data_IF_271624181849
#
_entry.id   IF_271624181849
#
_cell.length_a   1.000
_cell.length_b   1.000
_cell.length_c   1.000
_cell.angle_alpha   90.00
_cell.angle_beta   90.00
_cell.angle_gamma   90.00
#
_symmetry.space_group_name_H-M   'P 1'
#
loop_
_entity.id
_entity.type
_entity.pdbx_description
1 polymer ?
#
# COMPACT_ATOMS: atom_id res chain seq x y z
N UNK A 1 10.27 8.85 -7.69
CA UNK A 1 11.10 8.48 -6.23
C UNK A 1 10.18 7.15 -5.58
N UNK A 2 9.21 6.75 -5.62
CA UNK A 2 8.77 5.29 -4.77
C UNK A 2 9.49 4.18 -4.85
N UNK A 3 10.24 3.51 -5.52
CA UNK A 3 10.90 2.40 -5.87
C UNK A 3 12.71 2.43 -5.38
N UNK A 4 12.49 3.42 -4.61
CA UNK A 4 14.17 4.19 -4.43
C UNK A 4 13.65 3.99 -2.78
N UNK A 5 12.47 4.70 -2.75
CA UNK A 5 12.20 4.93 -0.94
C UNK A 5 11.33 3.35 -0.40
N UNK A 6 11.13 2.46 -1.32
CA UNK A 6 11.03 1.01 -0.84
C UNK A 6 12.24 0.46 -0.63
N UNK A 7 13.14 0.64 -1.49
CA UNK A 7 14.45 -0.20 -1.38
C UNK A 7 15.03 0.31 0.20
N UNK A 8 15.29 2.02 0.10
CA UNK A 8 15.62 2.19 1.35
C UNK A 8 14.85 1.65 2.81
N UNK A 9 13.79 1.87 2.88
CA UNK A 9 12.65 1.28 4.20
C UNK A 9 12.81 -0.21 4.30
N UNK A 10 13.02 -0.86 3.18
CA UNK A 10 12.89 -2.76 3.18
C UNK A 10 14.80 -2.70 3.72
N UNK A 11 15.73 -2.05 3.63
CA UNK A 11 16.93 -1.78 3.91
C UNK A 11 17.24 -1.57 5.55
N UNK A 12 16.40 -0.74 5.99
CA UNK A 12 15.91 0.05 6.81
C UNK A 12 15.19 -1.01 8.33
N UNK A 13 14.15 -1.66 7.70
CA UNK A 13 13.63 -3.09 8.32
C UNK A 13 14.13 -4.08 8.39
N UNK A 14 15.21 -4.34 7.31
CA UNK A 14 16.18 -5.79 7.35
C UNK A 14 17.59 -5.12 8.58
N UNK A 15 18.41 -4.32 8.78
CA UNK A 15 18.60 -3.75 9.76
C UNK A 15 18.26 -3.44 11.42
N UNK A 16 16.99 -3.66 11.09
CA UNK A 16 16.09 -3.45 12.12
C UNK A 16 16.00 -4.95 12.79
N UNK A 17 15.56 -5.83 11.96
CA UNK A 17 15.47 -6.95 11.70
C UNK A 17 17.04 -7.58 12.96
N UNK A 18 17.94 -7.57 11.99
CA UNK A 18 19.15 -7.71 12.59
C UNK A 18 19.67 -7.24 14.35
N UNK A 19 18.80 -6.30 14.57
CA UNK A 19 19.21 -5.44 15.61
C UNK A 19 18.72 -6.57 16.81
N UNK A 20 17.52 -6.74 16.45
CA UNK A 20 17.12 -8.20 17.71
C UNK A 20 18.08 -9.13 17.73
N UNK A 21 19.15 -9.59 17.23
CA UNK A 21 20.17 -10.32 17.84
C UNK A 21 21.00 -9.90 18.99
N UNK A 22 21.00 -8.53 18.50
CA UNK A 22 21.70 -7.64 19.83
C UNK A 22 21.49 -6.81 21.03
N UNK A 23 19.67 -7.20 21.01
CA UNK A 23 19.09 -6.46 21.90
C UNK A 23 19.23 -5.27 21.66
N UNK A 24 18.58 -4.63 20.72
CA UNK A 24 18.59 -2.62 20.75
C UNK A 24 17.18 -2.20 21.11
N UNK A 25 17.68 -1.24 21.89
CA UNK A 25 16.04 -0.71 23.24
C UNK A 25 15.17 -0.30 22.03
N UNK A 26 15.30 0.35 21.06
CA UNK A 26 14.17 0.49 19.87
C UNK A 26 13.82 -0.21 18.70
N UNK A 27 14.16 -1.70 18.90
CA UNK A 27 13.63 -2.51 17.92
C UNK A 27 12.03 -2.95 17.58
N UNK A 28 11.72 -2.59 18.80
CA UNK A 28 10.12 -3.09 18.80
C UNK A 28 9.61 -2.26 17.95
N UNK A 29 9.83 -0.84 18.31
CA UNK A 29 9.10 0.45 17.91
C UNK A 29 9.70 0.69 16.06
N UNK A 30 10.97 0.60 16.38
CA UNK A 30 11.33 0.79 14.85
C UNK A 30 10.74 -0.40 13.63
N UNK A 31 10.87 -1.10 14.49
CA UNK A 31 10.09 -2.61 13.43
C UNK A 31 8.84 -2.46 12.66
N UNK A 32 7.93 -1.60 13.85
CA UNK A 32 6.63 -1.62 13.96
C UNK A 32 6.74 0.03 12.74
N UNK A 33 7.44 1.04 12.77
CA UNK A 33 7.64 2.14 12.01
C UNK A 33 8.00 1.95 10.14
N UNK A 34 8.99 0.62 10.65
CA UNK A 34 10.05 0.37 8.85
C UNK A 34 8.96 -0.33 8.31
N UNK A 35 8.29 -1.18 9.09
CA UNK A 35 7.06 -1.92 8.17
C UNK A 35 5.88 -1.42 7.97
N UNK A 36 5.37 -0.48 8.69
CA UNK A 36 4.38 0.67 8.23
C UNK A 36 4.93 1.68 6.97
N UNK A 37 6.05 2.01 7.40
CA UNK A 37 6.30 2.94 5.94
C UNK A 37 6.46 2.17 4.54
N UNK A 38 7.38 1.00 5.10
CA UNK A 38 7.63 -0.28 3.73
C UNK A 38 6.51 -0.45 3.25
N UNK A 39 5.73 -1.03 4.07
CA UNK A 39 4.21 -1.20 3.60
C UNK A 39 3.23 -0.08 2.45
N UNK A 40 2.98 1.09 2.89
CA UNK A 40 2.57 2.13 1.97
C UNK A 40 3.36 2.51 1.12
N UNK A 41 4.96 2.64 0.89
CA UNK A 41 5.20 1.94 -1.00
C UNK A 41 4.86 1.21 -1.47
N UNK A 42 4.68 0.19 -0.63
CA UNK A 42 4.71 -1.05 -1.65
C UNK A 42 3.06 -1.28 -2.01
N UNK A 43 2.16 -0.65 -1.18
CA UNK A 43 0.62 -0.42 -1.52
C UNK A 43 0.53 0.51 -2.57
N UNK A 44 1.07 1.72 -2.60
CA UNK A 44 0.98 2.72 -3.60
C UNK A 44 1.42 2.27 -4.69
N UNK A 45 2.50 1.46 -4.89
CA UNK A 45 2.87 0.84 -6.08
C UNK A 45 1.93 0.31 -7.25
N UNK A 46 0.83 -0.44 -6.41
CA UNK A 46 0.01 -1.21 -6.77
C UNK A 46 -1.54 -0.51 -7.15
N UNK A 47 -1.40 1.02 -6.61
CA UNK A 47 -2.57 2.12 -6.91
C UNK A 47 -2.35 2.19 -8.91
N UNK A 48 -2.66 2.10 -9.70
CA UNK A 48 -2.97 2.67 -10.76
C UNK A 48 -2.42 3.88 -11.19
N UNK A 49 -3.28 5.36 -10.39
CA UNK A 49 -3.26 6.60 -10.54
C UNK A 49 -2.14 7.00 -9.53
N UNK A 50 -0.84 6.16 -8.99
CA UNK A 50 -0.07 6.35 -8.37
C UNK A 50 0.83 6.25 -9.62
N UNK A 51 0.61 5.70 -10.32
CA UNK A 51 1.91 5.41 -11.82
C UNK A 51 1.77 6.74 -12.80
N UNK A 52 1.23 7.30 -12.88
CA UNK A 52 0.57 8.55 -13.78
C UNK A 52 0.74 9.75 -13.17
N UNK A 53 1.46 10.66 -14.19
CA UNK A 53 0.82 12.16 -13.76
C UNK A 53 -0.63 12.85 -14.03
N UNK A 54 -1.25 11.59 -14.83
CA UNK A 54 -2.84 12.03 -14.63
C UNK A 54 -3.23 11.46 -13.26
N UNK A 55 -2.79 11.57 -11.84
CA UNK A 55 -2.99 10.95 -10.90
C UNK A 55 -4.37 11.20 -10.62
N UNK A 56 -5.00 12.11 -10.79
CA UNK A 56 -6.44 12.85 -10.50
C UNK A 56 -7.50 12.85 -11.31
N UNK A 57 -6.99 12.59 -12.90
CA UNK A 57 -7.91 12.79 -13.87
C UNK A 57 -7.94 13.50 -14.43
N UNK A 58 -6.95 15.05 -14.01
CA UNK A 58 -7.22 16.41 -14.46
C UNK A 58 -6.76 16.62 -15.70
N UNK A 59 -6.21 15.71 -16.78
CA UNK A 59 -5.54 15.45 -17.93
C UNK A 59 -6.36 15.48 -18.49
N UNK A 60 -7.24 14.59 -18.11
CA UNK A 60 -8.73 13.69 -19.21
C UNK A 60 -9.91 14.26 -19.03
N UNK A 61 -10.13 14.80 -18.17
CA UNK A 61 -11.70 15.49 -17.40
C UNK A 61 -12.18 14.97 -16.43
N UNK A 62 -11.40 13.58 -15.44
CA UNK A 62 -11.72 12.99 -14.73
C UNK A 62 -11.49 12.87 -13.35
N UNK A 63 -11.49 14.86 -13.13
CA UNK A 63 -11.00 15.44 -11.32
C UNK A 63 -11.82 14.55 -10.54
N UNK A 64 -10.99 14.44 -9.68
CA UNK A 64 -11.32 13.96 -8.44
C UNK A 64 -11.27 12.02 -8.92
N UNK A 65 -11.03 11.58 -9.45
CA UNK A 65 -11.16 9.78 -9.87
C UNK A 65 -10.43 9.27 -8.69
N UNK A 66 -9.50 9.81 -8.23
CA UNK A 66 -7.98 9.33 -7.58
C UNK A 66 -9.12 8.75 -5.97
N UNK A 67 -9.33 9.64 -5.38
CA UNK A 67 -10.46 9.34 -4.37
C UNK A 67 -11.55 8.36 -4.54
N UNK A 68 -12.04 8.81 -6.01
CA UNK A 68 -13.49 7.78 -6.16
C UNK A 68 -12.98 6.34 -6.14
N UNK A 69 -11.69 6.02 -6.55
CA UNK A 69 -11.27 4.80 -6.83
C UNK A 69 -10.99 4.10 -5.77
N UNK A 70 -9.82 4.87 -5.09
CA UNK A 70 -9.38 3.69 -4.18
C UNK A 70 -10.04 4.08 -2.90
N UNK A 71 -10.79 5.40 -2.49
CA UNK A 71 -11.69 4.99 -1.45
C UNK A 71 -12.94 4.79 -1.29
N UNK A 72 -13.54 5.73 -1.91
CA UNK A 72 -15.26 5.19 -2.36
C UNK A 72 -15.64 4.06 -2.68
N UNK A 73 -15.21 3.72 -3.56
CA UNK A 73 -15.33 2.39 -4.19
C UNK A 73 -15.15 1.23 -3.43
N UNK A 74 -13.79 1.38 -2.63
CA UNK A 74 -13.56 0.46 -1.52
C UNK A 74 -14.35 0.25 -0.75
N UNK A 75 -14.80 1.37 0.38
CA UNK A 75 -15.52 1.77 1.27
C UNK A 75 -16.92 1.29 0.96
N UNK A 76 -17.74 1.56 -0.16
CA UNK A 76 -18.67 1.20 -1.14
C UNK A 76 -19.07 -0.24 -0.81
N UNK A 77 -18.07 -1.28 -1.50
CA UNK A 77 -18.55 -2.20 -2.08
C UNK A 77 -17.37 -2.94 -1.77
N UNK A 78 -16.80 -2.83 -0.36
CA UNK A 78 -15.92 -4.17 -0.01
C UNK A 78 -16.75 -5.75 0.26
N UNK A 79 -17.83 -5.43 0.77
CA UNK A 79 -18.61 -6.93 1.01
C UNK A 79 -19.11 -7.48 -0.01
N UNK A 80 -18.60 -6.96 -1.57
CA UNK A 80 -18.47 -7.79 -2.72
C UNK A 80 -17.07 -7.92 -3.35
N UNK A 81 -16.29 -7.37 -3.11
CA UNK A 81 -14.85 -7.64 -3.43
C UNK A 81 -14.64 -9.29 -3.37
N UNK A 82 -13.98 -10.46 -4.07
CA UNK A 82 -13.47 -11.17 -3.72
C UNK A 82 -11.83 -11.26 -3.87
N UNK A 83 -11.13 -10.85 -2.50
CA UNK A 83 -9.95 -10.28 -2.36
C UNK A 83 -9.20 -11.93 -2.09
N UNK A 84 -8.76 -12.45 -2.86
CA UNK A 84 -7.46 -13.59 -3.16
C UNK A 84 -5.89 -13.13 -3.28
N UNK A 85 -5.30 -12.94 -2.15
CA UNK A 85 -3.78 -12.93 -2.36
C UNK A 85 -3.45 -14.18 -2.41
N UNK A 86 -2.26 -14.50 -3.15
CA UNK A 86 -1.33 -15.53 -2.77
C UNK A 86 -0.66 -15.34 -1.93
N UNK A 87 0.07 -16.95 -1.53
CA UNK A 87 0.94 -17.50 -0.35
C UNK A 87 1.91 -16.34 -0.82
N UNK A 88 2.84 -15.64 0.13
CA UNK A 88 3.77 -14.73 0.17
C UNK A 88 5.14 -15.43 0.17
N UNK A 89 5.72 -15.13 -0.44
CA UNK A 89 7.17 -15.47 -0.55
C UNK A 89 8.34 -14.68 -0.44
N UNK A 90 9.26 -14.44 0.55
CA UNK A 90 11.04 -13.88 0.26
C UNK A 90 10.92 -13.03 -0.55
N UNK A 91 10.87 -11.92 -0.21
CA UNK A 91 10.86 -10.57 -1.40
C UNK A 91 12.43 -10.31 -1.51
N UNK A 92 13.33 -10.77 -2.75
CA UNK A 92 14.65 -10.66 -2.66
C UNK A 92 15.05 -9.02 -2.81
N UNK A 93 14.01 -8.02 -4.00
CA UNK A 93 14.79 -6.54 -4.00
C UNK A 93 13.52 -6.30 -4.10
N UNK A 94 13.30 -5.05 -2.74
CA UNK A 94 12.19 -4.18 -2.76
C UNK A 94 12.38 -2.68 -4.12
N UNK A 95 13.55 -2.88 -4.37
CA UNK A 95 13.00 -1.36 -5.83
C UNK A 95 12.29 -2.54 -6.65
N UNK A 96 12.90 -3.49 -7.15
CA UNK A 96 12.80 -3.82 -8.39
C UNK A 96 10.88 -4.91 -8.37
N UNK A 97 10.58 -5.02 -7.11
CA UNK A 97 9.31 -5.69 -7.06
C UNK A 97 8.14 -4.49 -7.06
N UNK A 98 8.87 -2.76 -6.73
CA UNK A 98 8.01 -1.95 -6.46
C UNK A 98 7.75 -1.87 -8.31
N UNK A 99 8.87 -1.56 -8.93
CA UNK A 99 9.16 -0.81 -10.34
C UNK A 99 7.78 -2.18 -11.20
N UNK A 100 8.09 -3.43 -10.57
CA UNK A 100 7.38 -4.03 -11.86
C UNK A 100 5.91 -3.95 -11.14
N UNK A 101 5.15 -3.59 -10.16
CA UNK A 101 4.22 -3.53 -9.57
C UNK A 101 3.94 -1.65 -10.17
N UNK A 102 4.61 -0.64 -10.47
CA UNK A 102 4.02 0.48 -11.02
C UNK A 102 4.36 0.25 -12.44
N UNK A 103 4.47 -0.66 -13.33
CA UNK A 103 4.73 -0.85 -14.62
C UNK A 103 3.29 -1.63 -14.78
N UNK A 104 2.98 -2.84 -13.85
CA UNK A 104 1.65 -3.40 -14.45
C UNK A 104 0.55 -2.34 -13.99
N UNK A 105 0.51 -1.80 -12.99
CA UNK A 105 -0.18 -0.84 -12.51
C UNK A 105 -0.78 0.52 -13.08
N UNK A 106 0.37 0.89 -14.00
CA UNK A 106 -0.06 1.86 -15.03
C UNK A 106 -0.58 1.53 -15.99
N UNK A 107 -0.40 0.20 -16.84
CA UNK A 107 -1.44 -0.59 -17.71
C UNK A 107 -2.63 -0.41 -17.77
N UNK A 108 -3.08 0.08 -15.80
CA UNK A 108 -4.49 -0.30 -15.41
C UNK A 108 -5.31 1.35 -15.61
N UNK A 109 -4.23 2.50 -15.93
CA UNK A 109 -4.62 3.56 -15.71
C UNK A 109 -5.60 3.93 -16.69
N UNK A 110 -5.54 3.56 -18.06
CA UNK A 110 -6.68 3.95 -18.89
C UNK A 110 -7.84 3.45 -18.80
N UNK A 111 -8.00 1.93 -18.61
CA UNK A 111 -9.06 1.20 -18.30
C UNK A 111 -9.83 2.01 -16.66
N UNK A 112 -9.47 2.29 -15.72
CA UNK A 112 -9.72 2.96 -14.74
C UNK A 112 -10.15 4.03 -15.35
N UNK A 113 -9.68 5.36 -16.02
CA UNK A 113 -10.51 6.47 -16.32
C UNK A 113 -11.37 6.24 -17.40
N UNK A 114 -11.33 5.49 -18.58
CA UNK A 114 -12.06 5.11 -19.25
C UNK A 114 -13.48 4.40 -18.60
N UNK A 115 -13.42 3.59 -17.45
CA UNK A 115 -14.45 3.21 -17.01
C UNK A 115 -15.35 4.16 -15.86
N UNK A 116 -14.37 5.85 -15.80
CA UNK A 116 -15.48 6.61 -14.89
C UNK A 116 -15.76 7.73 -15.90
N UNK A 117 -15.13 7.89 -16.80
CA UNK A 117 -15.94 8.47 -18.36
C UNK A 117 -17.25 7.61 -18.64
N UNK A 118 -16.83 6.67 -18.75
CA UNK A 118 -18.35 5.61 -19.36
C UNK A 118 -19.40 5.86 -18.02
N UNK A 119 -18.70 5.53 -17.01
CA UNK A 119 -20.01 5.79 -15.13
C UNK A 119 -20.37 6.88 -15.59
N UNK A 120 -20.04 8.02 -15.83
CA UNK A 120 -20.73 9.72 -15.33
C UNK A 120 -21.21 10.17 -16.86
N UNK A 121 -21.87 9.30 -17.83
CA UNK A 121 -21.91 10.04 -19.35
C UNK A 121 -23.31 9.85 -18.93
N UNK A 122 -23.71 11.46 -19.44
CA UNK A 122 -25.15 12.12 -19.27
C UNK A 122 -25.61 11.85 -17.57
N UNK A 123 -24.62 12.51 -16.83
CA UNK A 123 -24.93 12.34 -15.70
C UNK A 123 -24.09 13.43 -15.14
N UNK A 124 -24.96 14.94 -13.99
CA UNK A 124 -24.44 15.57 -13.51
C UNK A 124 -23.94 15.48 -12.48
N UNK A 125 -23.81 14.39 -12.08
CA UNK A 125 -23.67 14.12 -10.57
C UNK A 125 -23.01 12.30 -10.18
N UNK A 126 -22.34 12.44 -9.60
CA UNK A 126 -21.42 10.85 -8.80
C UNK A 126 -22.22 10.32 -8.21
N UNK A 127 -24.01 9.70 -8.84
CA UNK A 127 -24.88 9.11 -7.56
C UNK A 127 -24.44 7.92 -7.39
N UNK A 128 -25.30 6.80 -6.90
CA UNK A 128 -25.42 5.79 -6.52
C UNK A 128 -25.47 4.21 -7.69
N UNK A 129 -25.61 5.05 -8.70
CA UNK A 129 -25.66 3.93 -10.56
C UNK A 129 -24.57 4.33 -11.18
N UNK A 130 -23.91 5.68 -10.91
CA UNK A 130 -22.47 6.03 -11.04
C UNK A 130 -21.76 5.52 -10.33
N UNK A 131 -21.83 5.00 -9.36
CA UNK A 131 -20.82 4.16 -8.45
C UNK A 131 -21.28 2.73 -8.72
N UNK A 132 -22.35 2.20 -9.13
CA UNK A 132 -22.79 0.80 -9.67
C UNK A 132 -22.18 0.50 -10.70
N UNK A 133 -21.85 1.61 -11.95
CA UNK A 133 -21.52 1.44 -13.37
C UNK A 133 -19.59 1.29 -13.49
N UNK A 134 -19.61 2.47 -12.53
CA UNK A 134 -17.98 2.31 -11.97
C UNK A 134 -17.48 1.03 -11.24
N UNK A 135 -18.00 0.53 -10.30
CA UNK A 135 -17.41 -0.80 -9.33
C UNK A 135 -17.72 -1.86 -10.82
N UNK A 136 -18.73 -1.87 -11.50
CA UNK A 136 -18.77 -2.82 -12.20
C UNK A 136 -18.09 -3.54 -12.85
N UNK A 137 -17.66 -1.96 -13.49
CA UNK A 137 -16.36 -2.39 -14.73
C UNK A 137 -14.55 -2.28 -14.40
N UNK A 138 -14.72 -1.81 -12.76
CA UNK A 138 -12.87 -1.78 -12.27
C UNK A 138 -13.01 -3.11 -11.36
N UNK A 139 -14.02 -3.53 -10.91
CA UNK A 139 -14.06 -4.92 -9.99
C UNK A 139 -13.25 -5.82 -9.85
N UNK A 140 -12.62 -6.05 -11.50
CA UNK A 140 -11.59 -6.74 -11.57
C UNK A 140 -9.97 -6.22 -11.19
N UNK A 141 -10.02 -4.88 -11.50
CA UNK A 141 -8.53 -4.30 -11.23
C UNK A 141 -8.61 -3.94 -9.99
N UNK A 142 -9.87 -3.94 -9.36
CA UNK A 142 -9.63 -3.47 -7.70
C UNK A 142 -9.42 -4.99 -6.73
N UNK A 143 -9.75 -5.31 -7.43
CA UNK A 143 -9.74 -7.32 -6.56
C UNK A 143 -8.14 -7.57 -6.78
N UNK A 144 -7.47 -7.49 -8.21
CA UNK A 144 -6.24 -7.65 -8.32
C UNK A 144 -5.02 -7.03 -7.80
N UNK A 145 -5.49 -5.82 -7.99
CA UNK A 145 -4.59 -4.63 -7.36
C UNK A 145 -4.38 -5.25 -5.81
N UNK A 146 -5.56 -5.09 -4.99
CA UNK A 146 -5.46 -5.37 -3.56
C UNK A 146 -4.99 -6.55 -3.59
N UNK A 147 -5.38 -7.50 -3.45
CA UNK A 147 -4.75 -9.27 -3.89
C UNK A 147 -3.26 -8.99 -4.16
N UNK A 148 -3.00 -8.51 -4.76
CA UNK A 148 -1.12 -8.01 -5.31
C UNK A 148 -0.61 -7.46 -4.08
N UNK A 149 -1.04 -5.89 -3.80
CA UNK A 149 -0.96 -5.12 -2.80
C UNK A 149 -0.49 -5.99 -1.30
N UNK A 150 -1.35 -7.21 -1.10
CA UNK A 150 -1.37 -7.89 0.34
C UNK A 150 -0.17 -8.93 0.01
N UNK A 151 -0.18 -9.37 -1.06
CA UNK A 151 0.76 -10.84 -0.99
C UNK A 151 1.74 -9.47 -1.02
N UNK A 152 2.46 -8.51 -1.62
CA UNK A 152 3.93 -8.08 -2.16
C UNK A 152 3.63 -7.45 -0.28
N UNK A 153 2.99 -6.75 0.61
CA UNK A 153 3.35 -6.04 1.63
C UNK A 153 3.84 -7.79 2.46
N UNK A 154 3.04 -8.53 2.46
CA UNK A 154 3.53 -9.89 3.51
C UNK A 154 5.01 -10.00 2.75
N UNK A 155 4.88 -10.12 1.54
CA UNK A 155 6.42 -10.69 0.84
C UNK A 155 7.75 -9.98 0.91
N UNK A 156 7.18 -8.52 1.42
CA UNK A 156 8.39 -7.73 1.71
C UNK A 156 8.68 -7.73 2.71
N UNK A 157 8.07 -8.04 3.79
CA UNK A 157 8.49 -8.48 5.50
C UNK A 157 9.77 -9.67 5.76
N UNK A 158 8.24 -11.13 4.66
CA UNK A 158 9.05 -11.64 5.23
C UNK A 158 10.59 -11.86 4.21
N UNK A 159 10.83 -11.06 3.93
CA UNK A 159 12.28 -10.90 2.91
C UNK A 159 13.25 -10.32 3.99
N UNK A 160 12.30 -8.79 4.20
CA UNK A 160 13.62 -8.88 5.42
C UNK A 160 14.10 -8.97 6.21
N UNK A 161 13.15 -9.93 6.97
CA UNK A 161 13.10 -10.95 8.34
C UNK A 161 14.24 -12.08 7.53
N UNK A 162 13.73 -12.70 6.40
CA UNK A 162 15.01 -13.58 5.95
C UNK A 162 16.13 -13.31 5.90
N UNK A 163 16.36 -12.23 4.85
CA UNK A 163 17.59 -11.69 4.72
C UNK A 163 18.46 -11.20 6.17
N UNK A 164 17.86 -10.47 6.94
CA UNK A 164 18.32 -10.66 8.46
C UNK A 164 18.66 -12.22 9.48
N UNK A 165 18.49 -12.76 8.39
CA UNK A 165 18.75 -14.12 8.79
C UNK A 165 17.96 -15.18 10.11
N UNK A 166 16.53 -14.35 10.37
CA UNK A 166 15.50 -14.98 11.20
C UNK A 166 15.60 -14.57 12.21
N UNK A 167 15.37 -13.80 12.79
CA UNK A 167 15.83 -13.63 14.08
C UNK A 167 14.48 -13.62 14.57
N UNK A 168 14.40 -14.11 16.18
CA UNK A 168 13.40 -13.86 17.11
C UNK A 168 13.06 -12.19 16.96
N UNK A 169 11.87 -11.79 16.72
CA UNK A 169 11.05 -10.55 17.07
C UNK A 169 10.66 -10.65 18.23
N UNK A 170 11.22 -9.82 18.96
CA UNK A 170 10.01 -9.17 20.77
C UNK A 170 9.58 -8.46 20.39
N UNK A 171 8.16 -7.90 20.68
CA UNK A 171 7.81 -6.89 20.62
C UNK A 171 7.49 -6.25 21.87
N UNK A 172 7.82 -7.25 22.81
CA UNK A 172 7.82 -6.61 24.54
C UNK A 172 9.37 -5.98 24.61
N UNK A 173 9.11 -4.82 24.84
CA UNK A 173 10.32 -3.67 25.27
C UNK A 173 9.85 -2.26 25.96
N UNK A 174 9.97 -2.44 27.42
CA UNK A 174 10.31 -1.14 27.66
C UNK A 174 9.10 0.18 27.25
N UNK A 175 8.01 0.00 27.99
CA UNK A 175 7.62 1.34 28.14
C UNK A 175 8.77 2.69 28.53
N UNK A 176 8.57 3.77 27.66
CA UNK A 176 9.65 4.72 28.16
C UNK A 176 9.07 5.21 29.39
N UNK A 177 10.09 5.41 30.36
CA UNK A 177 9.69 5.78 31.51
C UNK A 177 9.41 6.50 31.29
N UNK A 178 7.91 6.84 32.33
CA UNK A 178 7.31 8.17 32.40
C UNK A 178 7.78 9.22 33.17
N UNK A 179 8.03 10.34 32.96
CA UNK A 179 8.06 11.43 34.10
C UNK A 179 7.27 11.28 34.70
N UNK A 180 7.13 11.38 35.69
CA UNK A 180 6.15 11.93 36.91
C UNK A 180 5.71 13.18 36.62
N UNK A 181 4.81 13.48 36.04
CA UNK A 181 4.65 15.12 35.89
C UNK A 181 4.23 15.74 37.33
N UNK A 182 5.61 16.28 37.87
CA UNK A 182 4.71 16.86 39.15
C UNK A 182 3.84 18.36 39.12
N UNK A 183 3.22 18.88 39.44
CA UNK A 183 2.49 20.00 38.84
C UNK A 183 3.84 21.14 39.89
N UNK A 184 3.82 22.51 38.79
CA UNK A 184 4.76 23.49 39.11
C UNK A 184 4.01 23.95 40.44
N UNK A 185 5.24 24.83 41.31
CA UNK A 185 5.09 25.16 42.46
C UNK A 185 4.07 26.61 42.11
#
# INVERSE_FOLDING_TARGET
>A
MLPWRARELFGDLRRTFEGFKRGTLYGPSDVILFSGALGHYIQDAHQPLHATNNYDGQLTRNQGVHARFERDLVEKFLPRLRIEPRAPAPMPNARDAAFEALLSSYQQVDPVLKADSEAVAGKDVYDAEYFEKFFTRVRPVLEARLSAAITATASAFIGAWEQAGRPTVTLEGVRPVEKVRRPQP
#
